data_IF_104608734431
#
_entry.id   IF_104608734431
#
_cell.length_a   1.000
_cell.length_b   1.000
_cell.length_c   1.000
_cell.angle_alpha   90.00
_cell.angle_beta   90.00
_cell.angle_gamma   90.00
#
_symmetry.space_group_name_H-M   'P 1'
#
loop_
_entity.id
_entity.type
_entity.pdbx_description
1 polymer ?
#
# COMPACT_ATOMS: atom_id res chain seq x y z
N UNK A 1 -6.67 -11.25 14.47
CA UNK A 1 -7.48 -9.84 13.32
C UNK A 1 -6.66 -9.45 13.13
N UNK A 2 -6.78 -8.26 11.92
CA UNK A 2 -6.14 -7.24 11.35
C UNK A 2 -6.64 -6.08 12.24
N UNK A 3 -5.63 -5.05 12.20
CA UNK A 3 -6.21 -3.34 13.24
C UNK A 3 -5.60 -2.77 12.58
N UNK A 4 -6.42 -1.91 11.67
CA UNK A 4 -5.84 -0.49 11.26
C UNK A 4 -6.34 0.72 11.79
N UNK A 5 -5.22 1.40 12.38
CA UNK A 5 -4.95 2.99 12.61
C UNK A 5 -5.70 3.62 12.11
N UNK A 6 -6.64 4.72 12.71
CA UNK A 6 -7.11 5.79 12.33
C UNK A 6 -6.62 7.30 11.74
N UNK A 7 -5.08 7.42 12.47
CA UNK A 7 -4.53 8.03 11.62
C UNK A 7 -4.01 8.25 10.63
N UNK A 8 -3.64 9.75 9.95
CA UNK A 8 -3.20 9.25 8.42
C UNK A 8 -1.99 8.92 8.26
N UNK A 9 -1.24 8.36 9.14
CA UNK A 9 0.13 7.39 9.03
C UNK A 9 0.00 6.02 8.62
N UNK A 10 -1.46 5.32 8.45
CA UNK A 10 -2.16 4.20 7.71
C UNK A 10 -1.28 2.83 8.02
N UNK A 11 -1.04 3.04 9.58
CA UNK A 11 -0.51 2.09 10.67
C UNK A 11 -1.42 0.71 10.67
N UNK A 12 -0.94 -0.46 10.79
CA UNK A 12 -1.45 -1.96 10.72
C UNK A 12 -1.15 -2.42 11.60
N UNK A 13 -1.28 -3.40 12.58
CA UNK A 13 -0.98 -4.50 12.94
C UNK A 13 -1.52 -5.38 13.63
N UNK A 14 -1.12 -6.45 13.34
CA UNK A 14 -2.02 -7.85 14.15
C UNK A 14 -0.99 -8.47 14.77
N UNK A 15 -1.25 -9.47 15.43
CA UNK A 15 -0.25 -10.63 16.17
C UNK A 15 -0.12 -11.41 14.89
N UNK A 16 1.23 -12.54 15.69
CA UNK A 16 1.38 -13.53 14.36
C UNK A 16 0.58 -14.91 14.61
N UNK A 17 0.66 -15.86 13.73
CA UNK A 17 -0.59 -16.80 14.30
C UNK A 17 -0.59 -17.49 15.33
N UNK A 18 0.99 -17.70 15.80
CA UNK A 18 1.36 -18.55 16.76
C UNK A 18 1.14 -17.16 18.45
N UNK A 19 1.03 -16.31 18.27
CA UNK A 19 0.37 -14.72 19.13
C UNK A 19 1.72 -14.48 19.97
N UNK A 20 3.38 -15.28 18.96
CA UNK A 20 4.41 -14.87 20.08
C UNK A 20 5.27 -13.35 19.64
N UNK A 21 4.28 -12.86 18.07
CA UNK A 21 5.32 -11.91 17.89
C UNK A 21 4.00 -10.99 17.55
N UNK A 22 4.14 -9.27 16.98
CA UNK A 22 3.93 -8.43 16.44
C UNK A 22 4.17 -8.00 15.10
N UNK A 23 3.40 -8.12 14.29
CA UNK A 23 3.62 -7.59 12.63
C UNK A 23 2.86 -6.20 12.66
N UNK A 24 3.45 -5.41 12.80
CA UNK A 24 3.39 -4.13 12.57
C UNK A 24 3.89 -3.11 11.19
N UNK A 25 3.20 -2.83 10.27
CA UNK A 25 3.48 -2.59 8.91
C UNK A 25 2.75 -1.01 8.92
N UNK A 26 3.49 -0.01 7.70
CA UNK A 26 2.93 1.32 7.65
C UNK A 26 3.81 1.91 6.55
N UNK A 27 3.66 3.01 6.16
CA UNK A 27 4.43 3.83 5.17
C UNK A 27 5.31 4.92 6.07
N UNK A 28 5.95 4.21 6.06
CA UNK A 28 7.32 5.17 6.92
C UNK A 28 8.17 5.98 6.14
N UNK A 29 8.17 5.79 4.70
CA UNK A 29 8.07 7.13 3.57
C UNK A 29 7.87 6.87 2.34
N UNK A 30 7.59 7.95 1.31
CA UNK A 30 7.12 7.58 -0.29
C UNK A 30 8.29 7.13 -0.90
N UNK A 31 9.37 6.88 -0.50
CA UNK A 31 10.60 6.90 -1.71
C UNK A 31 11.15 5.78 -0.53
N UNK A 32 12.04 4.79 -1.65
CA UNK A 32 13.46 4.45 -1.09
C UNK A 32 13.94 4.90 0.59
N UNK A 33 13.86 4.05 1.58
CA UNK A 33 14.98 4.21 2.67
C UNK A 33 15.75 3.17 3.19
N UNK A 34 16.82 3.17 3.79
CA UNK A 34 17.06 2.46 4.36
C UNK A 34 16.58 1.24 5.73
N UNK A 35 16.76 -0.02 5.52
CA UNK A 35 15.80 -0.84 6.79
C UNK A 35 16.21 -0.50 8.13
N UNK A 36 17.22 0.06 8.36
CA UNK A 36 17.50 0.35 10.19
C UNK A 36 16.43 1.71 9.94
N UNK A 37 16.64 2.68 9.41
CA UNK A 37 15.70 3.86 9.42
C UNK A 37 14.34 3.52 9.49
N UNK A 38 14.05 2.57 8.34
CA UNK A 38 12.06 1.85 8.56
C UNK A 38 12.35 1.15 9.83
N UNK A 39 12.99 0.43 10.03
CA UNK A 39 12.87 -0.15 11.54
C UNK A 39 12.57 0.51 12.89
N UNK A 40 13.30 1.51 12.87
CA UNK A 40 13.52 2.90 13.89
C UNK A 40 12.20 3.47 13.89
N UNK A 41 11.51 4.08 13.08
CA UNK A 41 10.87 4.80 12.67
C UNK A 41 9.25 3.69 12.95
N UNK A 42 9.01 2.46 12.63
CA UNK A 42 8.01 1.61 12.58
C UNK A 42 8.53 0.95 14.46
N UNK A 43 9.71 1.37 14.92
CA UNK A 43 9.09 0.65 16.62
C UNK A 43 9.17 1.98 17.44
N UNK A 44 9.36 3.52 17.10
CA UNK A 44 8.59 4.54 17.31
C UNK A 44 7.31 4.72 17.21
N UNK A 45 6.29 4.20 16.38
CA UNK A 45 5.15 3.98 16.36
C UNK A 45 4.71 3.03 17.39
N UNK A 46 5.40 1.82 17.64
CA UNK A 46 4.92 0.84 18.13
C UNK A 46 5.19 1.17 19.83
N UNK A 47 6.27 1.71 19.84
CA UNK A 47 5.85 2.51 21.91
C UNK A 47 5.14 3.50 21.62
N UNK A 48 4.35 3.61 21.09
CA UNK A 48 3.26 5.08 20.65
C UNK A 48 2.07 4.39 21.15
N UNK A 49 1.72 2.83 20.54
CA UNK A 49 0.71 2.35 20.43
C UNK A 49 0.01 1.44 21.08
N UNK A 50 1.75 0.85 22.20
CA UNK A 50 2.06 -0.13 23.11
C UNK A 50 3.07 0.18 23.69
N UNK A 51 2.76 0.71 24.87
CA UNK A 51 3.72 1.66 25.64
C UNK A 51 4.80 0.19 26.49
N UNK A 52 4.18 -0.61 26.52
CA UNK A 52 4.36 -2.09 27.48
C UNK A 52 5.40 -2.70 26.76
N UNK A 53 5.57 -2.86 25.16
CA UNK A 53 6.11 -3.15 24.43
C UNK A 53 7.62 -2.67 23.95
N UNK A 54 7.70 -1.41 24.59
CA UNK A 54 8.66 -1.03 24.11
C UNK A 54 10.51 -1.51 24.09
N UNK A 55 10.66 -2.70 24.91
CA UNK A 55 11.94 -2.94 25.11
C UNK A 55 11.93 -4.00 24.30
N UNK A 56 10.65 -4.90 23.18
CA UNK A 56 11.07 -5.20 22.69
C UNK A 56 11.96 -5.64 21.72
N UNK A 57 12.81 -6.69 21.12
CA UNK A 57 13.57 -6.60 19.76
C UNK A 57 12.96 -6.41 18.58
N UNK A 58 13.67 -6.12 17.43
CA UNK A 58 13.19 -6.38 16.50
C UNK A 58 13.66 -7.64 15.66
N UNK A 59 12.91 -8.65 15.28
CA UNK A 59 13.23 -9.90 15.21
C UNK A 59 13.56 -9.85 13.69
N UNK A 60 12.65 -8.71 12.67
CA UNK A 60 12.75 -9.26 10.90
C UNK A 60 12.34 -7.33 10.74
N UNK A 61 12.66 -7.16 9.81
CA UNK A 61 12.43 -5.44 8.88
C UNK A 61 12.75 -6.39 7.26
N UNK A 62 11.85 -5.69 6.61
CA UNK A 62 11.28 -5.93 5.12
C UNK A 62 10.71 -4.65 4.91
N UNK A 63 11.16 -4.37 3.60
CA UNK A 63 10.60 -3.00 2.46
C UNK A 63 9.69 -3.45 1.45
N UNK A 64 9.00 -2.55 1.01
CA UNK A 64 8.12 -3.04 -0.17
C UNK A 64 7.63 -1.99 -0.93
N UNK A 65 7.58 -2.74 -2.76
CA UNK A 65 7.52 -1.70 -3.58
C UNK A 65 5.67 -1.30 -3.28
N UNK A 66 4.75 -0.46 -3.04
CA UNK A 66 3.16 -0.16 -3.34
C UNK A 66 3.25 -0.04 -4.87
N UNK A 67 2.31 -0.25 -5.89
CA UNK A 67 1.82 -0.28 -6.87
C UNK A 67 0.54 0.90 -6.68
N UNK A 68 1.10 1.77 -6.65
CA UNK A 68 -0.15 3.14 -6.56
C UNK A 68 -0.90 3.45 -8.12
N UNK A 69 -2.44 4.09 -8.30
CA UNK A 69 -2.80 4.11 -9.26
C UNK A 69 -3.11 6.01 -8.60
N UNK A 70 -3.43 7.21 -10.27
CA UNK A 70 -3.45 8.62 -9.84
C UNK A 70 -4.84 8.45 -9.21
N UNK A 71 -5.97 7.74 -9.75
CA UNK A 71 -7.20 7.58 -9.37
C UNK A 71 -7.31 6.68 -7.95
N UNK A 72 -6.46 6.10 -7.42
CA UNK A 72 -6.92 5.93 -6.13
C UNK A 72 -7.60 4.14 -5.82
N UNK A 73 -7.77 3.76 -7.23
CA UNK A 73 -8.59 2.62 -7.76
C UNK A 73 -7.82 1.86 -8.57
N UNK A 74 -7.90 0.50 -8.01
CA UNK A 74 -7.28 -0.52 -8.49
C UNK A 74 -7.95 -0.60 -10.09
N UNK A 75 -6.70 -1.26 -11.27
CA UNK A 75 -7.70 -1.29 -12.92
C UNK A 75 -7.42 -2.77 -13.41
N UNK A 76 -8.45 -3.58 -13.89
CA UNK A 76 -8.21 -4.42 -14.68
C UNK A 76 -8.26 -4.17 -16.19
N UNK A 77 -7.29 -4.64 -17.21
CA UNK A 77 -7.22 -4.36 -18.58
C UNK A 77 -6.79 -5.60 -19.51
N UNK A 78 -6.48 -4.56 -20.84
CA UNK A 78 -5.33 -5.58 -21.52
C UNK A 78 -4.89 -4.59 -22.10
N UNK A 79 -3.97 -5.46 -22.98
CA UNK A 79 -2.77 -4.60 -23.67
C UNK A 79 -1.93 -5.66 -24.62
N UNK A 80 -1.94 -5.69 -25.85
CA UNK A 80 -1.37 -6.28 -26.78
C UNK A 80 -1.40 -8.07 -26.51
N UNK A 81 -2.67 -8.23 -25.79
CA UNK A 81 -3.44 -10.09 -26.17
C UNK A 81 -3.25 -9.60 -24.44
N UNK A 82 -1.93 -9.24 -23.46
CA UNK A 82 -2.12 -10.09 -22.10
C UNK A 82 -3.02 -9.18 -21.18
N UNK A 83 -3.62 -9.67 -20.29
CA UNK A 83 -4.26 -9.37 -19.21
C UNK A 83 -3.95 -8.76 -18.04
N UNK A 84 -4.03 -8.22 -17.87
CA UNK A 84 -3.59 -7.31 -16.21
C UNK A 84 -4.65 -7.07 -15.46
N UNK A 85 -3.69 -7.00 -13.98
CA UNK A 85 -4.93 -6.49 -12.32
C UNK A 85 -3.36 -5.89 -12.04
N UNK A 86 -3.55 -4.46 -11.46
CA UNK A 86 -2.67 -3.69 -11.06
C UNK A 86 -3.00 -2.81 -10.62
N UNK A 87 -2.39 -2.32 -9.41
CA UNK A 87 -2.71 -0.65 -8.91
C UNK A 87 -3.38 -0.86 -7.08
N UNK A 88 -3.80 -1.67 -6.89
CA UNK A 88 -4.25 -2.08 -5.86
C UNK A 88 -3.67 -1.14 -4.27
N UNK A 89 -2.92 -0.03 -4.57
CA UNK A 89 -2.92 1.13 -3.21
C UNK A 89 -2.50 0.79 -2.10
N UNK A 90 -2.19 -0.80 -2.25
CA UNK A 90 -1.86 -1.38 -0.61
C UNK A 90 -2.73 -2.02 -0.48
N UNK A 91 -4.07 -2.63 -1.06
CA UNK A 91 -5.09 -3.24 -0.67
C UNK A 91 -5.03 -4.67 -1.34
N UNK A 92 -4.01 -4.89 -1.81
CA UNK A 92 -3.43 -5.88 -2.66
C UNK A 92 -3.70 -7.17 -1.93
N UNK A 93 -2.87 -7.80 -0.81
CA UNK A 93 -3.90 -9.39 -0.07
C UNK A 93 -5.09 -9.39 0.07
N UNK A 94 -6.13 -8.52 -0.02
CA UNK A 94 -7.27 -8.70 0.09
C UNK A 94 -8.13 -8.65 -0.97
N UNK A 95 -7.97 -8.03 -1.71
CA UNK A 95 -8.35 -7.47 -3.04
C UNK A 95 -8.06 -8.00 -4.45
N UNK A 96 -6.84 -8.80 -4.20
CA UNK A 96 -6.01 -9.31 -5.26
C UNK A 96 -6.43 -11.10 -5.92
N UNK A 97 -6.75 -11.43 -4.58
CA UNK A 97 -8.27 -12.49 -5.43
C UNK A 97 -9.18 -12.63 -6.05
N UNK A 98 -10.12 -11.62 -5.31
CA UNK A 98 -11.31 -10.81 -6.67
C UNK A 98 -11.14 -10.45 -7.91
N UNK A 99 -9.81 -9.72 -8.04
CA UNK A 99 -9.26 -9.24 -9.50
C UNK A 99 -9.26 -10.19 -10.19
N UNK A 100 -7.91 -10.89 -9.80
CA UNK A 100 -6.92 -11.82 -10.39
C UNK A 100 -8.87 -13.29 -10.72
N UNK A 101 -9.61 -13.16 -10.02
CA UNK A 101 -10.78 -14.43 -10.07
C UNK A 101 -11.60 -13.99 -11.51
N UNK A 102 -11.71 -12.49 -11.48
CA UNK A 102 -12.56 -11.35 -12.51
C UNK A 102 -11.72 -11.42 -14.06
N UNK A 103 -10.23 -11.32 -13.74
CA UNK A 103 -9.45 -11.37 -14.99
C UNK A 103 -9.66 -13.39 -15.77
N UNK A 104 -9.50 -13.80 -14.68
CA UNK A 104 -9.89 -15.19 -15.04
C UNK A 104 -11.18 -15.62 -15.50
N UNK A 105 -11.92 -14.87 -15.61
CA UNK A 105 -13.44 -15.38 -16.07
C UNK A 105 -13.01 -14.63 -17.53
N UNK A 106 -12.90 -13.64 -17.82
CA UNK A 106 -12.88 -12.61 -19.00
C UNK A 106 -11.83 -13.61 -19.72
N UNK A 107 -10.62 -13.99 -19.64
CA UNK A 107 -10.00 -14.80 -20.39
C UNK A 107 -10.92 -15.89 -20.27
N UNK A 108 -11.22 -16.83 -19.85
CA UNK A 108 -12.74 -17.44 -20.41
C UNK A 108 -13.57 -17.30 -21.61
N UNK A 109 -13.73 -16.07 -21.24
CA UNK A 109 -15.11 -15.20 -22.40
C UNK A 109 -16.26 -15.77 -21.48
N UNK A 110 -16.18 -15.58 -19.71
CA UNK A 110 -17.55 -15.38 -19.15
C UNK A 110 -17.59 -13.96 -18.83
N UNK A 111 -19.13 -13.77 -18.96
CA UNK A 111 -20.05 -12.32 -18.63
C UNK A 111 -19.54 -11.88 -17.25
N UNK A 112 -19.53 -12.92 -16.53
CA UNK A 112 -19.30 -13.03 -14.52
C UNK A 112 -17.78 -12.01 -14.70
N UNK A 113 -16.83 -12.26 -15.34
CA UNK A 113 -16.02 -11.58 -15.46
C UNK A 113 -16.26 -9.72 -15.65
N UNK A 114 -17.29 -9.08 -15.50
CA UNK A 114 -17.11 -7.59 -15.38
C UNK A 114 -17.01 -7.45 -14.25
N UNK A 115 -16.86 -6.36 -13.86
CA UNK A 115 -16.51 -5.55 -12.56
C UNK A 115 -16.15 -3.86 -12.60
N UNK A 116 -16.45 -3.11 -11.75
CA UNK A 116 -16.33 -2.04 -11.89
C UNK A 116 -14.67 -1.63 -12.15
N UNK A 117 -14.10 -2.16 -11.50
CA UNK A 117 -12.62 -2.16 -11.70
C UNK A 117 -12.12 -2.25 -12.90
N UNK A 118 -13.08 -2.30 -14.45
CA UNK A 118 -12.30 -2.43 -15.50
C UNK A 118 -12.32 -1.32 -16.54
N UNK A 119 -11.20 -1.29 -17.01
CA UNK A 119 -11.30 -0.47 -18.04
C UNK A 119 -10.69 1.41 -17.62
N UNK A 120 -10.04 1.04 -16.29
CA UNK A 120 -9.90 1.77 -15.24
C UNK A 120 -8.49 2.80 -15.83
N UNK A 121 -8.64 3.58 -16.17
CA UNK A 121 -7.35 4.68 -17.01
C UNK A 121 -6.46 4.55 -16.24
N UNK A 122 -5.63 4.48 -16.62
CA UNK A 122 -3.95 4.51 -16.05
C UNK A 122 -2.86 5.39 -17.11
N UNK A 123 -3.34 6.76 -16.24
CA UNK A 123 -3.00 7.15 -17.30
C UNK A 123 -1.64 7.91 -17.01
N UNK A 124 -0.37 7.87 -17.37
CA UNK A 124 0.76 8.25 -17.43
C UNK A 124 0.99 9.60 -16.88
N UNK A 125 2.05 9.58 -15.26
CA UNK A 125 2.31 10.82 -15.05
C UNK A 125 3.10 11.15 -16.47
N UNK A 126 2.91 12.95 -16.61
CA UNK A 126 3.74 13.75 -17.39
C UNK A 126 5.28 13.86 -17.11
N UNK A 127 6.17 13.30 -18.24
CA UNK A 127 7.54 13.09 -17.76
C UNK A 127 7.92 12.14 -17.68
N UNK A 128 7.53 11.69 -16.88
CA UNK A 128 7.73 10.65 -15.99
C UNK A 128 8.63 9.33 -16.63
N UNK A 129 9.92 9.19 -16.39
CA UNK A 129 10.90 8.19 -17.24
C UNK A 129 11.38 7.21 -16.11
N UNK A 130 10.66 7.00 -15.13
CA UNK A 130 11.23 6.33 -14.21
C UNK A 130 12.12 6.75 -12.83
N UNK A 131 12.25 8.37 -12.57
CA UNK A 131 12.56 9.16 -12.19
C UNK A 131 11.25 9.90 -11.97
N UNK A 132 10.61 9.73 -10.55
CA UNK A 132 9.09 10.42 -10.05
C UNK A 132 9.78 11.39 -9.46
N UNK A 133 9.96 12.43 -10.08
CA UNK A 133 10.13 13.82 -10.07
C UNK A 133 9.04 14.40 -9.17
N UNK A 134 7.84 14.29 -9.37
CA UNK A 134 6.95 14.95 -8.70
C UNK A 134 6.97 14.38 -6.98
N UNK A 135 7.94 13.42 -6.64
CA UNK A 135 7.80 13.35 -5.22
C UNK A 135 8.23 14.21 -4.21
N UNK A 136 8.98 15.31 -4.19
CA UNK A 136 9.14 16.26 -3.12
C UNK A 136 7.83 17.01 -3.38
N UNK A 137 7.17 16.92 -4.68
CA UNK A 137 5.89 17.99 -4.28
C UNK A 137 4.87 17.41 -3.50
N UNK A 138 4.22 15.84 -4.03
CA UNK A 138 3.55 15.25 -3.26
C UNK A 138 3.60 15.31 -1.46
N UNK A 139 5.00 14.53 -1.43
CA UNK A 139 5.74 15.10 -0.04
C UNK A 139 5.06 16.02 1.08
N UNK A 140 5.35 17.57 -0.01
CA UNK A 140 5.15 18.76 0.87
C UNK A 140 3.18 18.64 0.83
N UNK A 141 2.85 18.50 -0.35
CA UNK A 141 1.37 18.80 -0.50
C UNK A 141 0.56 17.75 1.04
N UNK A 142 1.00 16.43 1.06
CA UNK A 142 0.56 15.56 1.90
C UNK A 142 0.93 16.00 2.95
N UNK A 143 2.23 16.54 3.74
CA UNK A 143 2.38 17.48 5.16
C UNK A 143 1.66 18.92 5.46
N UNK A 144 1.69 19.22 3.93
CA UNK A 144 0.81 20.32 4.10
C UNK A 144 -0.74 19.94 4.44
N UNK A 145 -1.45 18.99 3.64
CA UNK A 145 -2.30 18.65 4.18
C UNK A 145 -3.07 17.94 5.52
N UNK A 146 -1.71 17.32 6.01
CA UNK A 146 -2.40 16.59 7.40
C UNK A 146 -2.01 18.00 8.44
N UNK A 147 -1.13 19.27 8.20
CA UNK A 147 -0.88 19.73 9.12
C UNK A 147 -2.54 20.94 8.67
N UNK A 148 -2.84 20.95 8.07
CA UNK A 148 -4.32 21.96 7.49
C UNK A 148 -5.43 20.70 8.19
N UNK A 149 -5.07 19.56 8.67
CA UNK A 149 -6.52 18.68 9.34
C UNK A 149 -6.20 18.35 10.61
N UNK A 150 -5.16 18.65 11.51
CA UNK A 150 -4.55 18.35 12.30
C UNK A 150 -4.66 19.65 13.42
N UNK A 151 -5.16 20.45 13.00
CA UNK A 151 -6.29 21.45 14.01
C UNK A 151 -7.70 21.13 14.07
#
# INVERSE_FOLDING_TARGET
RMIVETRDKHLYYRPSPDGTRIVLGGRAALHPIPLDEAAEWLMKELRAIFPTLAGTRVSHVWTGNVAMTRSDLPGIGRRDGIWFALGCNGSGVALMPYLGHKVALKVLGRQDGKTAFDDISFAAVPFYNGTAWFRPLMTWWFRARDRLRGN
#
